data_IF_337576018829
#
_entry.id   IF_337576018829
#
_cell.length_a   1.000
_cell.length_b   1.000
_cell.length_c   1.000
_cell.angle_alpha   90.00
_cell.angle_beta   90.00
_cell.angle_gamma   90.00
#
_symmetry.space_group_name_H-M   'P 1'
#
loop_
_entity.id
_entity.type
_entity.pdbx_description
1 polymer ?
#
# COMPACT_ATOMS: atom_id res chain seq x y z
N UNK A 1 -17.61 -0.42 -27.29
CA UNK A 1 -16.46 -1.31 -27.65
C UNK A 1 -15.32 -0.07 -27.48
N UNK A 2 -13.79 -0.36 -27.35
CA UNK A 2 -12.65 0.90 -27.29
C UNK A 2 -12.52 0.68 -29.25
N UNK A 3 -12.92 2.00 -29.62
CA UNK A 3 -13.24 1.92 -31.03
C UNK A 3 -11.68 2.72 -31.70
N UNK A 4 -10.69 3.19 -31.03
CA UNK A 4 -9.16 3.83 -30.90
C UNK A 4 -8.11 2.87 -29.88
N UNK A 5 -6.98 2.21 -31.54
CA UNK A 5 -6.10 2.10 -31.38
C UNK A 5 -5.21 3.38 -30.26
N UNK A 6 -5.09 2.82 -28.93
CA UNK A 6 -4.36 3.54 -28.38
C UNK A 6 -2.45 3.01 -27.52
N UNK A 7 -1.95 3.42 -27.24
CA UNK A 7 -0.84 3.13 -26.40
C UNK A 7 -1.08 2.85 -24.80
N UNK A 8 -0.68 1.40 -24.35
CA UNK A 8 -0.91 1.17 -22.84
C UNK A 8 0.09 1.31 -22.77
N UNK A 9 0.21 0.47 -21.16
CA UNK A 9 1.08 0.76 -19.94
C UNK A 9 0.51 -0.65 -19.18
N UNK A 10 1.50 -1.43 -18.71
CA UNK A 10 1.73 -2.33 -18.00
C UNK A 10 2.56 -2.45 -17.16
N UNK A 11 2.02 -2.58 -15.64
CA UNK A 11 3.21 -2.60 -14.20
C UNK A 11 3.49 -4.44 -14.32
N UNK A 12 4.87 -4.36 -14.48
CA UNK A 12 5.16 -5.92 -14.25
C UNK A 12 5.94 -6.07 -12.75
N UNK A 13 6.18 -7.08 -12.43
CA UNK A 13 6.69 -7.23 -10.71
C UNK A 13 6.67 -8.82 -10.79
N UNK A 14 7.91 -9.07 -10.44
CA UNK A 14 8.18 -10.26 -9.91
C UNK A 14 7.30 -11.24 -9.50
N UNK A 15 6.96 -12.40 -10.22
CA UNK A 15 6.12 -13.34 -9.91
C UNK A 15 5.56 -14.23 -8.26
N UNK A 16 6.81 -14.02 -7.76
CA UNK A 16 7.23 -14.50 -6.09
C UNK A 16 6.92 -13.21 -5.54
N UNK A 17 7.40 -12.61 -5.78
CA UNK A 17 6.66 -11.05 -4.90
C UNK A 17 5.49 -10.64 -5.41
N UNK A 18 4.62 -11.27 -6.28
CA UNK A 18 2.84 -10.92 -6.40
C UNK A 18 2.34 -12.12 -5.66
N UNK A 19 2.99 -13.55 -5.36
CA UNK A 19 2.26 -14.36 -4.54
C UNK A 19 2.00 -13.67 -3.25
N UNK A 20 3.88 -13.40 -2.62
CA UNK A 20 3.59 -12.89 -1.57
C UNK A 20 2.63 -11.86 -1.27
N UNK A 21 2.19 -10.74 -2.01
CA UNK A 21 1.71 -9.82 -1.80
C UNK A 21 -0.55 -10.35 -1.77
N UNK A 22 -0.43 -11.63 -2.70
CA UNK A 22 -1.74 -12.15 -2.28
C UNK A 22 -1.28 -13.58 -1.16
N UNK A 23 -0.70 -13.91 -0.63
CA UNK A 23 -0.53 -14.88 0.69
C UNK A 23 -0.90 -13.95 1.61
N UNK A 24 -0.31 -12.57 1.65
CA UNK A 24 -0.28 -11.55 2.72
C UNK A 24 -1.97 -10.76 2.55
N UNK A 25 -2.52 -10.98 1.60
CA UNK A 25 -3.68 -10.32 1.49
C UNK A 25 -4.73 -9.54 2.23
N UNK A 26 -5.15 -8.99 2.86
CA UNK A 26 -6.37 -8.43 3.49
C UNK A 26 -7.77 -9.16 2.72
N UNK A 27 -8.73 -9.20 3.50
CA UNK A 27 -9.54 -10.03 3.22
C UNK A 27 -10.83 -8.77 3.81
N UNK A 28 -10.66 -8.49 5.16
CA UNK A 28 -11.48 -7.77 5.88
C UNK A 28 -10.68 -6.82 7.33
N UNK A 29 -11.66 -5.60 7.86
CA UNK A 29 -10.98 -5.56 8.93
C UNK A 29 -12.05 -5.64 9.95
N UNK A 30 -11.86 -5.19 11.09
CA UNK A 30 -13.17 -4.75 12.15
C UNK A 30 -13.37 -3.79 11.66
N UNK A 31 -14.88 -3.23 11.65
CA UNK A 31 -15.62 -2.26 10.96
C UNK A 31 -14.43 -0.65 11.67
N UNK A 32 -13.93 0.19 10.17
CA UNK A 32 -13.27 1.11 10.07
C UNK A 32 -13.81 2.37 11.15
N UNK A 33 -15.47 2.63 11.18
CA UNK A 33 -16.40 3.40 11.50
C UNK A 33 -15.83 3.92 13.21
N UNK A 34 -15.46 2.65 14.16
CA UNK A 34 -14.92 2.50 15.08
C UNK A 34 -14.34 3.57 15.59
N UNK A 35 -12.84 3.93 14.51
CA UNK A 35 -11.91 4.13 14.50
C UNK A 35 -11.47 5.71 13.73
N UNK A 36 -13.09 6.21 13.20
CA UNK A 36 -12.56 7.74 12.70
C UNK A 36 -12.50 8.58 13.11
N UNK A 37 -13.40 8.51 14.17
CA UNK A 37 -13.74 10.40 15.48
C UNK A 37 -13.94 9.45 17.00
N UNK A 38 -12.65 10.01 17.66
CA UNK A 38 -12.32 9.69 18.58
C UNK A 38 -11.67 10.66 19.49
N UNK A 39 -12.03 11.16 20.77
CA UNK A 39 -11.25 11.98 21.86
C UNK A 39 -10.45 11.61 22.48
N UNK A 40 -9.56 12.56 23.63
CA UNK A 40 -8.45 12.54 24.27
C UNK A 40 -8.73 11.29 25.59
N UNK A 41 -10.13 11.06 25.88
CA UNK A 41 -10.33 10.21 26.85
C UNK A 41 -10.19 8.62 26.53
N UNK A 42 -10.89 8.66 25.10
CA UNK A 42 -11.07 7.15 24.26
C UNK A 42 -9.94 6.52 24.83
N UNK A 43 -9.94 4.88 24.68
CA UNK A 43 -8.73 4.07 24.61
C UNK A 43 -7.95 4.11 23.34
N UNK A 44 -6.88 4.06 23.27
CA UNK A 44 -5.77 4.15 22.16
C UNK A 44 -6.08 2.76 21.52
N UNK A 45 -6.71 2.46 20.50
CA UNK A 45 -6.57 1.11 19.76
C UNK A 45 -7.24 1.56 18.45
N UNK A 46 -6.25 -0.14 17.89
CA UNK A 46 -6.11 0.06 16.35
C UNK A 46 -7.38 -1.49 15.70
N UNK A 47 -7.73 -0.96 14.47
CA UNK A 47 -8.13 -2.46 14.24
C UNK A 47 -7.86 -3.43 13.27
N UNK A 48 -8.63 -4.92 13.97
CA UNK A 48 -8.34 -6.21 14.04
C UNK A 48 -8.26 -6.32 12.20
N UNK A 49 -7.17 -6.88 11.39
CA UNK A 49 -6.75 -7.61 10.62
C UNK A 49 -7.29 -8.74 9.92
N UNK A 50 -8.32 -8.95 8.72
CA UNK A 50 -8.92 -10.58 9.06
C UNK A 50 -7.50 -11.29 7.76
N UNK A 51 -7.07 -12.21 7.46
CA UNK A 51 -6.32 -12.09 5.88
C UNK A 51 -6.82 -12.74 5.24
N UNK A 52 -6.34 -13.13 4.06
CA UNK A 52 -7.04 -14.43 3.37
C UNK A 52 -6.98 -15.35 3.04
N UNK A 53 -8.20 -16.47 2.72
CA UNK A 53 -7.53 -17.82 2.99
C UNK A 53 -8.10 -18.49 4.38
N UNK A 54 -8.33 -17.92 5.29
CA UNK A 54 -9.22 -18.27 6.41
C UNK A 54 -9.67 -17.63 7.98
N UNK A 55 -10.14 -16.12 7.66
CA UNK A 55 -10.27 -14.87 8.38
C UNK A 55 -9.33 -15.16 9.51
N UNK A 56 -8.13 -15.24 9.40
CA UNK A 56 -7.61 -15.14 10.83
C UNK A 56 -6.57 -13.94 10.74
N UNK A 57 -6.23 -13.86 12.18
CA UNK A 57 -5.97 -12.55 12.36
C UNK A 57 -4.26 -12.45 12.16
N UNK A 58 -4.00 -13.46 11.21
CA UNK A 58 -2.47 -13.63 10.53
C UNK A 58 -2.64 -14.25 9.30
N UNK A 59 -1.35 -13.96 8.44
CA UNK A 59 -1.53 -14.65 6.77
C UNK A 59 -1.68 -16.10 7.24
N UNK A 60 -1.86 -16.72 5.93
CA UNK A 60 -1.77 -18.66 5.99
C UNK A 60 -0.59 -18.98 4.62
N UNK A 61 0.52 -19.18 4.86
CA UNK A 61 1.01 -19.42 3.86
C UNK A 61 0.67 -21.00 3.02
N UNK A 62 -0.48 -21.85 3.64
CA UNK A 62 -0.61 -23.20 3.26
C UNK A 62 -2.37 -22.65 2.21
N UNK A 63 -2.41 -21.23 1.82
CA UNK A 63 -3.73 -20.75 0.94
C UNK A 63 -3.15 -21.28 -0.27
N UNK A 64 -1.57 -21.32 -0.99
CA UNK A 64 -1.05 -21.44 -2.02
C UNK A 64 -1.52 -22.71 -2.63
N UNK A 65 -1.73 -23.67 -1.54
CA UNK A 65 -2.21 -24.99 -2.06
C UNK A 65 -3.57 -25.22 -2.58
N UNK A 66 -4.75 -24.58 -2.66
CA UNK A 66 -6.04 -24.12 -2.93
C UNK A 66 -6.24 -23.44 -3.80
N UNK A 67 -7.52 -23.27 -4.22
CA UNK A 67 -8.06 -22.25 -5.39
C UNK A 67 -8.85 -20.99 -5.11
N UNK A 68 -7.22 -20.47 -3.66
CA UNK A 68 -7.23 -19.08 -3.45
C UNK A 68 -6.92 -17.95 -4.28
N UNK A 69 -5.89 -18.38 -5.26
CA UNK A 69 -4.84 -17.71 -6.07
C UNK A 69 -5.83 -18.14 -7.37
N UNK A 70 -6.12 -16.83 -8.37
CA UNK A 70 -6.53 -17.47 -9.34
C UNK A 70 -6.22 -16.20 -10.95
N UNK A 71 -6.22 -16.27 -11.69
CA UNK A 71 -6.02 -15.04 -13.01
C UNK A 71 -7.17 -14.10 -12.48
N UNK A 72 -8.46 -14.46 -12.31
CA UNK A 72 -9.37 -13.10 -12.45
C UNK A 72 -8.96 -12.14 -11.05
N UNK A 73 -8.14 -12.83 -9.59
CA UNK A 73 -7.54 -11.57 -9.01
C UNK A 73 -6.29 -11.36 -9.46
N UNK A 74 -5.90 -11.81 -10.44
CA UNK A 74 -4.53 -11.24 -11.07
C UNK A 74 -3.11 -11.88 -9.97
N UNK A 75 -3.70 -12.97 -9.03
CA UNK A 75 -2.79 -13.27 -8.54
C UNK A 75 -1.36 -14.38 -9.40
N UNK A 76 -2.05 -15.04 -10.15
CA UNK A 76 -1.20 -15.77 -10.82
C UNK A 76 -1.30 -15.36 -12.43
N UNK A 77 -0.88 -14.37 -12.70
CA UNK A 77 -0.63 -13.61 -13.97
C UNK A 77 -2.05 -13.28 -14.71
N UNK A 78 -2.02 -13.30 -15.68
CA UNK A 78 -3.81 -12.81 -16.78
C UNK A 78 -3.35 -11.74 -17.31
N UNK A 79 -1.71 -11.44 -17.83
CA UNK A 79 -2.02 -10.22 -18.85
C UNK A 79 -1.81 -11.15 -20.38
N UNK A 80 -1.50 -12.09 -21.21
CA UNK A 80 -2.03 -12.51 -22.09
C UNK A 80 -3.33 -12.40 -22.33
N UNK A 81 -4.44 -12.67 -21.48
CA UNK A 81 -5.56 -12.85 -21.35
C UNK A 81 -6.47 -11.23 -21.75
N UNK A 82 -5.55 -10.67 -20.74
CA UNK A 82 -6.22 -8.93 -20.90
C UNK A 82 -5.20 -8.58 -22.25
N UNK A 83 -4.22 -8.51 -22.73
CA UNK A 83 -3.58 -8.24 -24.06
C UNK A 83 -4.47 -8.78 -24.99
N UNK A 84 -4.99 -9.77 -24.94
CA UNK A 84 -5.89 -10.84 -26.13
C UNK A 84 -7.34 -10.04 -25.99
N UNK A 85 -8.10 -9.62 -24.52
CA UNK A 85 -9.22 -8.72 -24.63
C UNK A 85 -9.36 -7.48 -25.71
N UNK A 86 -7.87 -6.94 -25.27
CA UNK A 86 -7.60 -5.64 -25.52
C UNK A 86 -6.88 -5.76 -26.98
N UNK A 87 -6.88 -7.29 -27.76
CA UNK A 87 -5.85 -6.92 -29.04
C UNK A 87 -6.68 -5.75 -30.43
N UNK A 88 -7.60 -5.37 -30.20
CA UNK A 88 -7.98 -4.57 -31.50
C UNK A 88 -7.73 -2.80 -30.61
N UNK A 89 -7.79 -2.86 -29.53
CA UNK A 89 -7.82 -1.32 -28.99
C UNK A 89 -6.38 -1.08 -28.69
N UNK A 90 -4.72 -1.69 -28.77
CA UNK A 90 -3.50 -1.73 -27.98
C UNK A 90 -3.17 -1.18 -29.78
N UNK A 91 -2.10 -0.02 -29.88
CA UNK A 91 -1.08 -0.23 -30.63
C UNK A 91 0.27 -0.29 -30.22
N UNK A 92 0.71 -0.11 -28.76
CA UNK A 92 2.00 -0.63 -28.47
C UNK A 92 1.59 -0.79 -26.87
N UNK A 93 2.67 -1.90 -26.32
CA UNK A 93 2.33 -1.83 -25.01
C UNK A 93 4.05 -1.53 -23.85
N UNK A 94 3.62 -0.60 -23.33
CA UNK A 94 4.66 -0.55 -22.52
C UNK A 94 4.45 -1.06 -21.11
N UNK A 95 5.89 -1.98 -20.95
CA UNK A 95 6.19 -2.65 -19.53
C UNK A 95 6.76 -1.75 -18.77
N UNK A 96 6.45 -1.34 -17.45
CA UNK A 96 7.06 -0.76 -16.49
C UNK A 96 7.19 -1.60 -15.03
N UNK A 97 8.40 -1.79 -14.83
CA UNK A 97 8.82 -2.68 -13.54
C UNK A 97 8.03 -1.55 -12.37
N UNK A 98 7.72 -2.35 -11.07
CA UNK A 98 7.08 -1.74 -10.28
C UNK A 98 7.93 -1.34 -9.41
N UNK A 99 9.09 -0.95 -9.38
CA UNK A 99 10.52 -0.45 -8.94
C UNK A 99 10.15 1.07 -9.31
N UNK A 100 10.02 1.28 -10.42
CA UNK A 100 9.70 2.36 -11.37
C UNK A 100 8.51 3.39 -11.17
N UNK A 101 7.67 2.95 -10.33
CA UNK A 101 6.50 3.21 -9.71
C UNK A 101 6.71 3.22 -7.93
N UNK A 102 7.93 3.20 -7.65
CA UNK A 102 7.98 3.08 -5.91
C UNK A 102 8.61 4.56 -5.71
N UNK A 103 7.76 4.95 -4.48
CA UNK A 103 8.17 6.23 -3.74
C UNK A 103 8.35 7.48 -5.28
N UNK A 104 9.54 8.21 -4.67
CA UNK A 104 9.62 9.33 -5.64
C UNK A 104 9.83 8.91 -7.02
N UNK A 105 9.85 8.02 -7.50
CA UNK A 105 10.55 7.46 -8.82
C UNK A 105 8.80 7.63 -9.72
N UNK A 106 8.22 7.13 -8.65
CA UNK A 106 6.82 7.01 -9.19
C UNK A 106 6.50 8.75 -10.04
N UNK A 107 6.70 9.62 -9.17
CA UNK A 107 6.66 11.07 -10.43
C UNK A 107 6.87 11.10 -11.08
N UNK A 108 8.13 10.74 -11.66
CA UNK A 108 9.23 11.28 -12.63
C UNK A 108 8.80 10.31 -13.70
N UNK A 109 8.47 8.98 -13.43
CA UNK A 109 8.16 7.87 -14.22
C UNK A 109 7.00 8.32 -14.80
N UNK A 110 5.66 8.88 -14.26
CA UNK A 110 4.47 9.46 -14.68
C UNK A 110 4.71 11.02 -15.79
N UNK A 111 5.68 11.79 -15.21
CA UNK A 111 6.06 12.52 -16.14
C UNK A 111 6.16 12.27 -17.02
N UNK A 112 7.36 10.79 -17.10
CA UNK A 112 7.46 10.65 -18.63
C UNK A 112 6.49 10.06 -19.30
N UNK A 113 5.95 9.70 -18.51
CA UNK A 113 4.36 8.37 -19.04
C UNK A 113 3.38 9.57 -19.85
N UNK A 114 3.37 10.66 -18.86
CA UNK A 114 2.35 12.14 -19.88
C UNK A 114 2.73 12.57 -21.35
N UNK A 115 4.17 12.36 -21.50
CA UNK A 115 4.57 12.91 -22.88
C UNK A 115 4.66 11.50 -24.20
N UNK A 116 4.34 10.26 -23.22
CA UNK A 116 4.05 9.54 -24.37
C UNK A 116 2.48 8.71 -24.06
N UNK A 117 1.82 9.02 -23.40
CA UNK A 117 0.27 8.83 -23.32
C UNK A 117 -0.32 9.87 -23.50
N UNK A 118 0.00 11.17 -23.39
CA UNK A 118 -1.25 12.72 -23.93
C UNK A 118 -1.92 12.74 -22.62
N UNK A 119 -1.58 12.25 -21.28
CA UNK A 119 -2.62 12.68 -20.43
C UNK A 119 -1.75 13.92 -19.16
N UNK A 120 -2.58 14.22 -18.59
CA UNK A 120 -2.44 15.86 -17.98
C UNK A 120 -0.88 15.27 -17.07
N UNK A 121 0.11 16.88 -16.91
CA UNK A 121 1.24 16.50 -16.61
C UNK A 121 0.94 16.52 -14.95
N UNK A 122 1.47 15.72 -14.14
CA UNK A 122 1.57 15.56 -12.61
C UNK A 122 1.89 16.68 -12.20
N UNK A 123 1.35 17.10 -10.72
CA UNK A 123 1.78 18.57 -10.49
C UNK A 123 2.19 18.36 -8.65
N UNK A 124 2.09 17.74 -8.50
CA UNK A 124 2.07 17.01 -6.60
C UNK A 124 3.15 15.89 -6.57
N UNK A 125 4.32 16.01 -6.56
CA UNK A 125 5.35 15.02 -6.21
C UNK A 125 5.09 14.08 -4.87
N UNK A 126 4.62 14.96 -3.90
CA UNK A 126 4.26 14.29 -2.23
C UNK A 126 3.01 13.27 -2.88
N UNK A 127 1.86 13.45 -3.69
CA UNK A 127 1.02 12.53 -3.66
C UNK A 127 1.49 11.38 -4.35
N UNK A 128 2.93 10.84 -4.85
CA UNK A 128 3.42 9.73 -5.37
C UNK A 128 4.32 9.43 -4.10
N UNK A 129 4.84 9.70 -2.99
CA UNK A 129 6.17 9.46 -2.35
C UNK A 129 5.54 8.75 -1.75
N UNK A 130 4.95 7.84 -1.22
CA UNK A 130 3.91 7.02 -0.04
C UNK A 130 3.13 6.17 -1.18
N UNK A 131 3.11 4.82 -0.54
CA UNK A 131 1.95 3.77 -0.89
C UNK A 131 1.09 4.43 -0.15
N UNK A 132 -0.03 4.16 -1.46
CA UNK A 132 -1.70 4.56 -1.18
C UNK A 132 -2.54 3.81 -0.28
N UNK A 133 -1.63 2.14 -0.05
CA UNK A 133 -2.31 0.76 0.38
C UNK A 133 -2.05 1.28 1.65
N UNK A 134 -2.67 0.81 2.49
CA UNK A 134 -2.34 1.44 4.01
C UNK A 134 -2.89 0.22 4.82
N UNK A 135 -2.13 -1.02 4.06
CA UNK A 135 -2.30 -2.15 4.69
C UNK A 135 -1.65 -3.02 5.60
N UNK A 136 -0.25 -2.33 5.82
CA UNK A 136 0.79 -2.42 6.64
C UNK A 136 0.78 -1.47 7.58
N UNK A 137 -0.61 -1.57 8.76
CA UNK A 137 -0.95 -0.95 9.60
C UNK A 137 -1.44 0.64 10.13
N UNK A 138 -1.62 1.16 8.63
CA UNK A 138 -2.74 2.18 8.61
C UNK A 138 -4.42 2.29 8.19
N UNK A 139 -4.55 1.36 7.93
CA UNK A 139 -5.99 0.65 7.74
C UNK A 139 -6.96 2.13 8.17
N UNK A 140 -7.03 2.15 9.00
CA UNK A 140 -7.94 3.23 9.94
C UNK A 140 -8.23 4.80 9.61
N UNK A 141 -6.94 4.73 8.99
CA UNK A 141 -7.07 6.13 8.25
C UNK A 141 -7.81 6.85 7.33
N UNK A 142 -8.25 7.86 7.27
CA UNK A 142 -7.95 9.13 8.08
C UNK A 142 -9.04 9.14 9.16
N UNK A 143 -8.88 9.40 10.41
CA UNK A 143 -9.46 9.31 10.95
C UNK A 143 -9.39 10.46 11.99
N UNK A 144 -10.33 11.48 13.20
CA UNK A 144 -10.43 12.75 13.13
C UNK A 144 -9.91 12.41 15.22
N UNK A 145 -9.53 13.57 15.65
CA UNK A 145 -9.34 13.14 17.08
C UNK A 145 -9.94 14.72 17.78
N UNK A 146 -11.04 14.71 18.35
CA UNK A 146 -12.05 15.68 19.11
C UNK A 146 -11.16 16.35 20.38
N UNK A 147 -10.94 17.37 20.16
CA UNK A 147 -10.60 17.66 21.47
C UNK A 147 -11.29 19.14 21.93
N UNK A 148 -12.51 18.25 22.84
CA UNK A 148 -12.88 19.29 23.78
C UNK A 148 -12.44 20.02 24.41
N UNK A 149 -12.08 21.66 24.56
CA UNK A 149 -10.78 22.41 25.36
C UNK A 149 -12.37 23.20 26.25
N UNK A 150 -13.06 22.54 26.20
CA UNK A 150 -14.25 23.17 27.99
C UNK A 150 -13.45 23.24 28.85
N UNK A 151 -12.86 21.41 29.05
CA UNK A 151 -11.77 20.82 30.49
C UNK A 151 -10.80 21.81 30.13
N UNK A 152 -10.54 22.73 29.31
CA UNK A 152 -8.64 23.28 29.84
C UNK A 152 -9.15 25.22 29.31
N UNK A 153 -10.12 25.59 28.55
CA UNK A 153 -10.40 26.94 29.01
C UNK A 153 -12.17 27.48 28.12
N UNK A 154 -13.26 27.73 28.95
CA UNK A 154 -14.58 27.51 28.54
C UNK A 154 -14.64 28.56 27.68
N UNK A 155 -13.69 29.29 26.89
CA UNK A 155 -13.95 29.76 25.38
C UNK A 155 -13.31 29.53 23.88
N UNK A 156 -12.94 28.07 24.09
CA UNK A 156 -12.82 27.28 23.34
C UNK A 156 -13.76 26.22 22.32
N UNK A 157 -13.93 26.43 21.33
CA UNK A 157 -15.25 25.08 20.39
C UNK A 157 -14.27 24.87 19.96
N UNK A 158 -14.80 23.03 19.90
CA UNK A 158 -14.01 21.23 19.49
C UNK A 158 -12.75 21.90 18.51
N UNK A 159 -11.77 21.42 18.65
CA UNK A 159 -10.43 21.28 17.64
C UNK A 159 -10.29 19.67 17.42
N UNK A 160 -10.57 20.06 15.72
CA UNK A 160 -10.58 18.54 15.19
C UNK A 160 -8.99 18.82 14.33
N UNK A 161 -8.20 17.42 15.00
CA UNK A 161 -7.11 16.60 14.77
C UNK A 161 -7.34 15.65 13.64
N UNK A 162 -6.75 15.82 12.25
CA UNK A 162 -7.14 14.91 11.12
C UNK A 162 -5.98 14.27 11.14
N UNK A 163 -5.80 12.75 11.25
CA UNK A 163 -5.08 12.02 11.41
C UNK A 163 -4.88 11.40 9.90
N UNK A 164 -4.00 11.63 8.89
CA UNK A 164 -4.11 11.20 7.70
C UNK A 164 -2.41 10.70 7.46
N UNK A 165 -2.44 10.64 5.99
CA UNK A 165 -1.17 10.57 5.21
C UNK A 165 -1.46 11.63 3.73
N UNK A 166 0.38 12.08 3.49
CA UNK A 166 -0.29 13.16 2.15
C UNK A 166 -0.66 12.77 0.66
N UNK A 167 -0.73 11.18 0.49
CA UNK A 167 -1.39 10.12 -0.18
C UNK A 167 -2.85 10.67 -0.27
N UNK A 168 -3.38 10.41 1.09
CA UNK A 168 -4.99 10.09 1.28
C UNK A 168 -5.36 11.61 1.60
N UNK A 169 -4.61 12.75 1.86
CA UNK A 169 -5.46 14.02 1.88
C UNK A 169 -4.06 15.13 2.00
N UNK A 170 -3.87 15.08 0.20
CA UNK A 170 -2.67 15.75 0.15
C UNK A 170 -3.10 17.48 0.04
N UNK A 171 -3.73 18.19 0.95
CA UNK A 171 -4.36 19.29 0.89
C UNK A 171 -4.38 20.08 -0.08
N UNK A 172 -5.21 20.07 -1.09
CA UNK A 172 -5.04 20.44 -2.30
C UNK A 172 -5.35 22.04 -2.63
N UNK A 173 -6.12 22.31 -1.40
CA UNK A 173 -6.20 23.99 -1.12
C UNK A 173 -6.13 24.87 0.25
N UNK A 174 -5.21 23.44 0.57
CA UNK A 174 -3.94 24.66 1.82
C UNK A 174 -5.06 24.88 2.71
N UNK A 175 -6.06 24.76 2.79
CA UNK A 175 -7.07 25.06 3.94
C UNK A 175 -6.38 24.13 5.28
N UNK A 176 -5.93 23.14 5.34
CA UNK A 176 -5.44 22.49 6.52
C UNK A 176 -3.61 23.23 6.67
N UNK A 177 -3.18 23.29 7.91
CA UNK A 177 -2.10 23.26 8.48
C UNK A 177 -1.49 21.50 9.27
N UNK A 178 -0.59 21.69 8.91
CA UNK A 178 0.33 20.34 9.69
C UNK A 178 0.67 21.10 11.01
N UNK A 179 0.66 20.59 11.99
CA UNK A 179 0.77 20.47 13.59
C UNK A 179 2.10 19.83 14.30
N UNK A 180 2.83 18.81 13.11
CA UNK A 180 3.45 18.42 13.72
C UNK A 180 4.71 18.73 14.66
N UNK A 181 4.86 19.99 13.79
CA UNK A 181 6.19 20.48 14.05
C UNK A 181 5.63 21.28 15.25
N UNK A 182 5.02 21.53 15.41
CA UNK A 182 4.09 22.72 16.73
C UNK A 182 3.77 21.88 17.60
N UNK A 183 3.36 20.69 17.78
CA UNK A 183 3.15 19.90 19.20
C UNK A 183 4.43 19.17 19.40
N UNK A 184 5.53 19.33 18.38
CA UNK A 184 7.09 18.46 18.29
C UNK A 184 7.15 17.16 18.77
N UNK A 185 6.24 16.17 17.89
CA UNK A 185 5.85 14.70 17.85
C UNK A 185 6.33 14.02 16.90
N UNK A 186 7.12 13.10 17.19
CA UNK A 186 7.79 12.19 15.74
C UNK A 186 6.86 11.19 15.37
N UNK A 187 6.62 11.44 13.59
CA UNK A 187 5.88 10.24 13.31
C UNK A 187 5.99 8.71 13.17
N UNK A 188 5.46 7.94 13.64
CA UNK A 188 5.69 6.46 13.33
C UNK A 188 6.49 6.22 11.54
N UNK A 189 5.70 6.89 10.32
CA UNK A 189 6.09 6.67 9.30
C UNK A 189 5.99 8.32 8.56
N UNK A 190 7.02 8.42 7.59
CA UNK A 190 7.64 9.29 6.84
C UNK A 190 6.15 10.47 6.56
N UNK A 191 5.08 9.49 6.07
CA UNK A 191 3.92 10.38 5.06
C UNK A 191 2.97 10.58 5.86
N UNK A 192 3.19 9.80 7.40
CA UNK A 192 1.98 10.32 8.55
C UNK A 192 2.16 12.03 8.85
N UNK A 193 0.62 12.87 8.90
CA UNK A 193 0.60 13.85 8.82
C UNK A 193 -0.60 13.92 9.70
N UNK A 194 -0.67 15.40 10.16
CA UNK A 194 -1.52 16.05 11.33
C UNK A 194 -2.26 16.86 11.11
N UNK A 195 -3.78 17.15 10.87
CA UNK A 195 -3.84 18.71 10.23
C UNK A 195 -5.19 19.09 10.61
N UNK A 196 -4.64 20.70 11.31
CA UNK A 196 -5.91 21.15 11.69
C UNK A 196 -6.20 22.06 10.94
N UNK A 197 -7.62 22.51 11.01
CA UNK A 197 -8.18 23.98 10.07
C UNK A 197 -7.50 25.15 10.70
N UNK A 198 -7.26 26.55 9.80
CA UNK A 198 -6.44 27.47 9.63
C UNK A 198 -7.00 28.11 11.02
N UNK A 199 -8.15 28.44 11.15
CA UNK A 199 -9.21 29.27 12.47
C UNK A 199 -8.88 28.41 13.29
N UNK A 200 -8.58 27.25 13.39
CA UNK A 200 -8.61 25.85 15.09
C UNK A 200 -6.90 26.24 15.19
N UNK A 201 -5.87 26.36 14.06
CA UNK A 201 -4.53 26.51 14.43
C UNK A 201 -4.60 27.68 15.33
N UNK A 202 -5.11 29.05 14.89
CA UNK A 202 -4.44 30.22 15.79
C UNK A 202 -4.74 29.83 17.17
N UNK A 203 -6.06 29.20 17.14
CA UNK A 203 -6.37 28.86 18.80
C UNK A 203 -5.67 27.86 19.16
N UNK A 204 -4.91 27.30 18.96
CA UNK A 204 -3.82 25.94 19.40
C UNK A 204 -2.97 26.81 20.04
N UNK A 205 -2.20 27.69 18.98
CA UNK A 205 -0.73 28.39 18.96
C UNK A 205 -1.13 29.12 20.58
N UNK A 206 -2.23 29.85 20.22
CA UNK A 206 -2.48 30.85 21.62
C UNK A 206 -2.39 29.69 22.93
N UNK A 207 -2.88 28.83 22.83
CA UNK A 207 -3.08 27.84 24.24
C UNK A 207 -1.75 26.98 24.81
N UNK A 208 -1.03 26.95 25.50
CA UNK A 208 0.04 26.05 25.88
C UNK A 208 -0.16 24.80 26.72
N UNK A 209 -1.29 25.32 26.89
CA UNK A 209 -2.03 23.90 28.01
C UNK A 209 -2.23 23.03 26.82
N UNK A 210 -3.16 23.36 25.81
CA UNK A 210 -3.59 22.30 25.07
C UNK A 210 -2.33 21.66 24.04
N UNK A 211 -1.37 22.62 23.51
CA UNK A 211 -0.28 21.93 23.19
C UNK A 211 0.66 20.89 23.26
N UNK A 212 0.73 21.21 24.56
CA UNK A 212 1.28 19.93 25.67
C UNK A 212 0.29 18.54 25.88
N UNK A 213 -1.27 19.08 25.91
CA UNK A 213 -1.99 17.57 26.20
C UNK A 213 -1.94 17.05 24.84
N UNK A 214 -1.80 17.80 23.23
CA UNK A 214 -1.75 16.96 22.36
C UNK A 214 -0.43 16.06 22.01
N UNK A 215 0.66 17.71 22.29
CA UNK A 215 1.91 16.70 22.47
C UNK A 215 1.98 15.11 23.17
N UNK A 216 1.56 15.07 24.56
CA UNK A 216 1.39 13.68 25.30
C UNK A 216 0.76 12.96 24.75
N UNK A 217 -0.79 12.91 24.50
CA UNK A 217 -1.52 12.24 23.91
C UNK A 217 -0.86 11.80 22.47
N UNK A 218 -0.01 12.24 21.44
CA UNK A 218 0.50 11.85 20.17
C UNK A 218 1.66 11.43 20.35
N UNK A 219 2.37 11.30 21.69
CA UNK A 219 3.44 10.83 21.68
C UNK A 219 3.24 9.20 22.17
N UNK A 220 2.32 9.06 23.07
CA UNK A 220 1.47 7.75 23.52
C UNK A 220 0.86 6.88 22.17
N UNK A 221 0.01 7.53 21.45
CA UNK A 221 -0.53 7.38 19.96
C UNK A 221 0.08 7.00 19.19
N UNK A 222 1.37 7.65 19.00
CA UNK A 222 2.35 6.94 18.04
C UNK A 222 3.31 5.96 18.65
N UNK A 223 3.26 5.98 20.11
CA UNK A 223 4.19 4.68 20.23
C UNK A 223 3.43 3.75 20.65
N UNK A 224 1.78 3.54 20.30
CA UNK A 224 1.12 2.51 20.09
C UNK A 224 1.09 1.87 18.89
N UNK A 225 1.25 2.89 17.73
CA UNK A 225 0.85 2.72 16.33
C UNK A 225 2.07 1.93 15.67
N UNK A 226 3.51 2.46 16.38
CA UNK A 226 3.99 2.04 16.00
C UNK A 226 4.53 0.23 16.37
N UNK A 227 4.14 0.08 17.43
CA UNK A 227 4.22 -1.23 18.43
C UNK A 227 2.81 -2.19 17.08
N UNK A 228 1.83 -1.51 16.71
CA UNK A 228 0.53 -2.09 15.86
C UNK A 228 1.23 -2.48 14.67
N UNK A 229 2.20 -1.33 14.22
CA UNK A 229 2.19 -1.46 12.49
C UNK A 229 3.78 -2.68 12.50
N UNK A 230 4.80 -2.80 13.72
CA UNK A 230 6.08 -3.88 13.36
C UNK A 230 5.24 -4.83 13.95
N UNK A 231 4.02 -5.50 14.84
CA UNK A 231 3.35 -6.29 15.11
C UNK A 231 2.53 -7.14 13.39
N UNK A 232 2.38 -5.90 12.76
CA UNK A 232 1.49 -6.45 11.32
C UNK A 232 2.31 -6.93 10.50
N UNK A 233 3.58 -6.12 10.35
CA UNK A 233 4.91 -6.62 9.49
C UNK A 233 5.49 -7.60 10.08
N UNK A 234 5.97 -8.01 11.39
CA UNK A 234 6.71 -8.70 11.86
C UNK A 234 5.91 -10.48 11.15
N UNK A 235 4.17 -10.23 11.18
CA UNK A 235 3.61 -11.91 10.95
C UNK A 235 3.64 -11.82 9.50
N UNK A 236 3.94 -10.65 8.61
CA UNK A 236 3.74 -10.74 7.42
C UNK A 236 4.89 -11.97 6.31
N UNK A 237 4.48 -12.68 5.88
CA UNK A 237 5.60 -13.70 5.03
C UNK A 237 6.63 -12.85 3.96
N UNK A 238 7.52 -13.08 3.87
CA UNK A 238 8.70 -12.96 2.67
C UNK A 238 8.33 -13.58 1.50
N UNK A 239 8.84 -12.69 0.50
CA UNK A 239 9.50 -13.88 -0.87
C UNK A 239 10.38 -14.74 -0.31
N UNK A 240 11.52 -14.37 0.26
CA UNK A 240 11.93 -16.21 0.92
C UNK A 240 11.02 -17.04 1.41
N UNK A 241 10.26 -16.81 2.11
CA UNK A 241 9.37 -17.79 3.05
C UNK A 241 8.07 -18.43 1.78
N UNK A 242 7.68 -17.71 0.94
CA UNK A 242 7.56 -18.66 -0.79
C UNK A 242 8.39 -19.61 -1.61
N UNK A 243 9.45 -19.08 -1.53
CA UNK A 243 10.40 -19.90 -1.70
C UNK A 243 10.66 -21.13 -1.35
N UNK A 244 11.26 -21.28 0.25
CA UNK A 244 11.29 -21.92 0.83
C UNK A 244 9.66 -23.04 0.75
N UNK A 245 9.05 -22.33 0.77
CA UNK A 245 7.22 -23.05 0.40
C UNK A 245 7.33 -23.93 -0.50
N UNK A 246 7.56 -23.52 -1.69
CA UNK A 246 7.70 -24.12 -3.14
C UNK A 246 9.17 -25.32 -2.96
N UNK A 247 10.20 -24.63 -2.21
CA UNK A 247 11.39 -25.84 -2.10
C UNK A 247 10.72 -27.51 -1.54
N UNK A 248 9.46 -27.07 -0.67
CA UNK A 248 9.17 -28.41 -0.09
C UNK A 248 7.78 -28.79 -0.66
N UNK A 249 7.38 -28.68 -1.49
CA UNK A 249 6.38 -28.24 -2.22
C UNK A 249 6.18 -29.04 -4.04
N UNK A 250 7.21 -29.35 -4.31
CA UNK A 250 7.59 -29.23 -5.80
C UNK A 250 6.30 -29.29 -7.03
N UNK A 251 5.63 -30.19 -6.86
CA UNK A 251 4.58 -30.84 -7.56
C UNK A 251 3.69 -29.00 -7.66
N UNK A 252 3.14 -28.23 -6.87
CA UNK A 252 2.84 -27.17 -6.33
C UNK A 252 3.79 -26.03 -7.21
N UNK A 253 4.93 -25.77 -7.15
CA UNK A 253 6.28 -25.05 -8.16
C UNK A 253 5.70 -25.46 -9.57
N UNK A 254 6.04 -26.44 -9.93
CA UNK A 254 6.18 -26.80 -11.22
C UNK A 254 4.38 -26.24 -11.82
N UNK A 255 3.39 -26.55 -10.90
CA UNK A 255 2.24 -26.31 -11.43
C UNK A 255 2.18 -24.20 -11.51
N UNK A 256 2.80 -23.66 -10.57
CA UNK A 256 2.75 -22.56 -10.78
C UNK A 256 3.74 -22.07 -11.81
N UNK A 257 4.79 -22.42 -11.93
CA UNK A 257 5.59 -22.21 -13.47
C UNK A 257 4.66 -22.30 -14.71
N UNK A 258 3.90 -23.52 -14.91
CA UNK A 258 3.24 -23.35 -15.74
C UNK A 258 2.39 -22.41 -16.25
N UNK A 259 1.80 -22.10 -14.89
CA UNK A 259 0.06 -20.87 -14.98
C UNK A 259 1.28 -19.47 -15.24
N UNK A 260 2.55 -19.11 -15.16
CA UNK A 260 2.77 -17.92 -15.46
C UNK A 260 3.58 -17.65 -16.49
N UNK A 261 3.60 -18.88 -16.83
CA UNK A 261 4.83 -19.21 -18.35
C UNK A 261 4.40 -17.85 -19.38
N UNK A 262 3.12 -18.09 -20.14
CA UNK A 262 2.51 -17.47 -20.71
C UNK A 262 3.15 -15.51 -21.14
N UNK A 263 2.83 -15.62 -19.45
CA UNK A 263 2.68 -13.61 -19.29
C UNK A 263 4.45 -13.40 -19.49
N UNK A 264 5.28 -14.48 -18.87
CA UNK A 264 6.89 -14.27 -18.63
C UNK A 264 7.02 -14.23 -20.28
N UNK A 265 6.25 -15.04 -21.10
CA UNK A 265 7.23 -15.54 -22.51
C UNK A 265 6.80 -13.64 -23.16
N UNK A 266 5.51 -13.14 -23.01
CA UNK A 266 4.86 -11.72 -23.08
C UNK A 266 6.26 -10.62 -23.31
N UNK A 267 6.02 -10.91 -21.44
CA UNK A 267 7.21 -9.60 -21.22
C UNK A 267 8.48 -10.07 -21.54
N UNK A 268 8.79 -10.91 -21.64
CA UNK A 268 10.74 -11.16 -22.36
C UNK A 268 10.98 -10.99 -24.10
N UNK A 269 9.81 -10.90 -24.55
CA UNK A 269 9.92 -10.72 -26.14
C UNK A 269 9.89 -9.54 -26.35
N UNK A 270 9.47 -8.72 -25.45
CA UNK A 270 9.96 -7.16 -25.54
C UNK A 270 10.60 -6.11 -25.04
N UNK A 271 11.05 -7.48 -23.72
CA UNK A 271 11.49 -6.64 -22.28
C UNK A 271 12.03 -7.63 -21.48
N UNK A 272 13.18 -8.07 -22.25
CA UNK A 272 14.30 -9.39 -21.11
C UNK A 272 14.90 -8.84 -20.36
N UNK A 273 15.05 -7.81 -19.85
CA UNK A 273 15.59 -7.17 -19.00
C UNK A 273 14.94 -6.98 -18.00
N UNK A 274 13.60 -6.62 -17.89
CA UNK A 274 13.00 -6.76 -16.91
C UNK A 274 12.75 -7.76 -16.10
N UNK A 275 12.62 -9.39 -17.13
CA UNK A 275 12.08 -10.41 -16.27
C UNK A 275 13.76 -11.19 -15.74
N UNK A 276 14.97 -10.71 -16.46
CA UNK A 276 16.30 -10.97 -15.81
C UNK A 276 16.42 -9.85 -14.46
N UNK A 277 16.32 -8.65 -14.42
CA UNK A 277 15.90 -7.84 -12.67
C UNK A 277 15.15 -8.74 -11.80
N UNK A 278 14.22 -9.69 -11.76
CA UNK A 278 13.11 -10.22 -10.91
C UNK A 278 14.26 -11.76 -10.21
N UNK A 279 14.99 -10.94 -9.27
CA UNK A 279 15.77 -11.94 -7.87
C UNK A 279 14.91 -12.80 -7.53
N UNK A 280 13.83 -12.88 -6.97
CA UNK A 280 12.99 -13.94 -6.72
C UNK A 280 12.93 -14.71 -7.55
N UNK A 281 11.68 -14.74 -8.88
CA UNK A 281 11.65 -15.79 -9.78
C UNK A 281 13.01 -16.43 -10.52
N UNK A 282 14.08 -15.84 -10.80
CA UNK A 282 15.55 -16.25 -10.75
C UNK A 282 15.99 -17.41 -10.00
N UNK A 283 15.57 -16.78 -8.42
CA UNK A 283 15.40 -18.43 -7.57
C UNK A 283 14.49 -19.57 -7.71
N UNK A 284 13.51 -18.58 -8.15
CA UNK A 284 12.51 -20.02 -7.85
C UNK A 284 12.74 -21.11 -9.36
N UNK A 285 12.94 -20.16 -10.71
CA UNK A 285 13.49 -21.55 -11.50
C UNK A 285 14.98 -22.12 -11.61
N UNK A 286 15.81 -22.38 -10.39
CA UNK A 286 16.79 -23.04 -9.76
C UNK A 286 15.72 -24.12 -9.27
N UNK A 287 14.83 -23.65 -8.20
CA UNK A 287 14.07 -24.43 -7.26
C UNK A 287 13.60 -25.57 -8.04
N UNK A 288 12.55 -25.17 -9.25
CA UNK A 288 12.15 -25.91 -10.81
C UNK A 288 12.66 -26.62 -11.33
N UNK A 289 14.59 -26.50 -11.94
CA UNK A 289 15.17 -27.14 -12.25
C UNK A 289 15.70 -28.40 -10.99
N UNK A 290 15.61 -27.79 -10.05
CA UNK A 290 16.05 -28.84 -9.10
C UNK A 290 15.30 -30.38 -8.83
N UNK A 291 14.00 -29.73 -8.78
CA UNK A 291 12.65 -30.31 -8.78
C UNK A 291 12.81 -31.32 -10.31
N UNK A 292 12.77 -31.11 -11.34
CA UNK A 292 13.14 -31.85 -12.27
C UNK A 292 14.06 -32.97 -12.74
N UNK A 293 14.63 -33.00 -12.02
CA UNK A 293 15.97 -33.96 -11.57
C UNK A 293 15.41 -35.76 -11.21
N UNK A 294 14.53 -35.80 -10.14
CA UNK A 294 13.57 -36.60 -9.52
C UNK A 294 12.59 -37.41 -10.60
#
# INVERSE_FOLDING_TARGET
>A
MLDKKVPIFSITRDYISRLKTGVNHIASTESKLKFKNFSLKDEISFPQIYYRGAYKNKPDINILKGNNFSLMWGDLGGLGLRLKWLKNAISKVYFIPIDAISGERAFYTFMQLSKILHFNLPQNSKAFSGKVNRYEGLIMLPCNLRVDTKDVDKHIQEIQVLITTYQLHPNHDNKLINIMNSIKVKAPQDNLVLYVKQEEFRVLMENKTLLRLLQEYFEKYFSALRGYIKNIQDNLFSEQDILNYFKNHPKLALEFKKQVQGDIEIIKSQSPHIIDSWKYYQEFLRICADANII
#
